data_IF_800200030640
#
_entry.id   IF_800200030640
#
_cell.length_a   1.000
_cell.length_b   1.000
_cell.length_c   1.000
_cell.angle_alpha   90.00
_cell.angle_beta   90.00
_cell.angle_gamma   90.00
#
_symmetry.space_group_name_H-M   'P 1'
#
loop_
_entity.id
_entity.type
_entity.pdbx_description
1 polymer ?
#
# COMPACT_ATOMS: atom_id res chain seq x y z
N UNK A 1 -53.27 -40.29 22.19
CA UNK A 1 -51.64 -40.53 21.77
C UNK A 1 -51.37 -39.27 21.52
N UNK A 2 -51.35 -38.29 22.04
CA UNK A 2 -51.02 -36.94 21.72
C UNK A 2 -49.35 -36.70 21.44
N UNK A 3 -49.32 -36.72 20.11
CA UNK A 3 -47.73 -36.39 19.52
C UNK A 3 -47.30 -34.44 19.64
N UNK A 4 -46.60 -34.48 20.81
CA UNK A 4 -46.16 -33.18 20.94
C UNK A 4 -44.89 -33.22 20.37
N UNK A 5 -44.28 -32.37 19.14
CA UNK A 5 -43.00 -32.27 18.75
C UNK A 5 -42.39 -31.39 19.47
N UNK A 6 -40.80 -31.80 19.55
CA UNK A 6 -39.70 -31.23 20.09
C UNK A 6 -39.59 -29.55 20.23
N UNK A 7 -39.75 -28.52 20.62
CA UNK A 7 -39.30 -27.50 20.73
C UNK A 7 -38.14 -27.21 20.01
N UNK A 8 -38.14 -26.45 18.72
CA UNK A 8 -36.93 -25.83 18.22
C UNK A 8 -36.09 -25.28 18.86
N UNK A 9 -34.59 -25.63 19.11
CA UNK A 9 -33.65 -25.17 19.53
C UNK A 9 -33.40 -23.84 18.82
N UNK A 10 -33.73 -22.52 18.83
CA UNK A 10 -33.06 -21.34 18.10
C UNK A 10 -32.03 -21.24 18.38
N UNK A 11 -30.59 -22.11 17.51
CA UNK A 11 -29.35 -21.47 17.95
C UNK A 11 -29.17 -20.08 17.66
N UNK A 12 -28.93 -19.12 18.07
CA UNK A 12 -28.86 -17.91 18.10
C UNK A 12 -27.02 -17.96 18.06
N UNK A 13 -26.40 -18.21 16.33
CA UNK A 13 -25.42 -17.65 15.93
C UNK A 13 -25.22 -16.05 16.04
N UNK A 14 -25.03 -15.11 16.81
CA UNK A 14 -24.60 -14.15 17.29
C UNK A 14 -22.93 -14.36 17.63
N UNK A 15 -22.13 -14.76 15.95
CA UNK A 15 -20.89 -13.93 16.35
C UNK A 15 -20.57 -13.50 14.97
N UNK A 16 -21.56 -12.72 13.65
CA UNK A 16 -20.82 -12.15 12.87
C UNK A 16 -20.49 -11.40 13.37
N UNK A 17 -18.98 -11.24 13.31
CA UNK A 17 -17.77 -10.28 13.72
C UNK A 17 -17.70 -9.74 11.81
N UNK A 18 -17.81 -9.00 11.78
CA UNK A 18 -18.32 -8.65 9.94
C UNK A 18 -16.89 -8.16 10.06
N UNK A 19 -15.90 -8.35 9.15
CA UNK A 19 -14.71 -7.71 8.99
C UNK A 19 -14.51 -6.33 9.33
N UNK A 20 -13.68 -5.56 10.01
CA UNK A 20 -13.61 -4.01 10.55
C UNK A 20 -14.19 -3.10 9.10
N UNK A 21 -15.17 -2.57 8.76
CA UNK A 21 -14.52 -1.43 8.01
C UNK A 21 -13.58 -0.95 7.97
N UNK A 22 -13.34 -0.58 6.65
CA UNK A 22 -11.74 -0.19 6.32
C UNK A 22 -11.58 1.15 6.29
N UNK A 23 -12.84 1.70 5.33
CA UNK A 23 -13.09 2.88 5.03
C UNK A 23 -12.78 3.81 5.92
N UNK A 24 -12.88 5.44 5.87
CA UNK A 24 -12.50 6.37 7.02
C UNK A 24 -12.33 5.82 8.47
N UNK A 25 -11.31 4.58 8.54
CA UNK A 25 -10.91 4.34 9.75
C UNK A 25 -9.39 3.92 9.50
N UNK A 26 -8.60 3.67 10.73
CA UNK A 26 -7.13 2.93 10.62
C UNK A 26 -7.32 2.17 11.98
N UNK A 27 -8.05 1.10 12.33
CA UNK A 27 -7.77 0.08 13.08
C UNK A 27 -7.74 -0.85 12.80
N UNK A 28 -7.30 -1.21 11.39
CA UNK A 28 -7.01 -2.07 10.66
C UNK A 28 -5.45 -2.71 10.67
N UNK A 29 -4.76 -0.94 10.90
CA UNK A 29 -3.57 -0.69 11.08
C UNK A 29 -2.45 -1.69 11.65
N UNK A 30 -1.80 -2.28 11.40
CA UNK A 30 -0.76 -3.35 12.26
C UNK A 30 0.63 -2.57 12.69
N UNK A 31 1.43 -1.48 12.09
CA UNK A 31 2.33 -1.11 11.68
C UNK A 31 2.56 0.44 12.47
N UNK A 32 1.12 0.78 13.16
CA UNK A 32 0.50 1.87 14.08
C UNK A 32 1.23 3.41 13.32
N UNK A 33 1.33 3.64 12.10
CA UNK A 33 1.70 4.79 10.94
C UNK A 33 0.51 5.00 10.10
N UNK A 34 -0.65 4.30 9.86
CA UNK A 34 -1.59 4.00 8.76
C UNK A 34 -2.87 5.40 9.03
N UNK A 35 -3.16 6.28 7.63
CA UNK A 35 -4.20 7.06 7.84
C UNK A 35 -5.29 6.99 7.65
N UNK A 36 -6.67 6.90 7.93
CA UNK A 36 -8.05 6.36 7.47
C UNK A 36 -8.03 7.07 5.67
N UNK A 37 -8.43 6.17 5.16
CA UNK A 37 -8.87 6.22 3.78
C UNK A 37 -9.95 6.02 3.33
N UNK A 38 -10.18 6.94 2.03
CA UNK A 38 -11.35 7.04 1.61
C UNK A 38 -11.61 5.66 0.66
N UNK A 39 -11.18 5.05 0.50
CA UNK A 39 -11.44 3.83 -0.41
C UNK A 39 -10.91 1.98 0.40
N UNK A 40 -11.04 1.35 0.41
CA UNK A 40 -10.99 -0.04 1.06
C UNK A 40 -9.88 -0.36 0.31
N UNK A 41 -9.56 0.01 -0.85
CA UNK A 41 -8.17 -0.32 -1.73
C UNK A 41 -6.91 0.52 -1.22
N UNK A 42 -7.19 1.39 -0.81
CA UNK A 42 -6.32 2.31 -0.39
C UNK A 42 -6.46 2.10 1.24
N UNK A 43 -6.64 1.27 1.85
CA UNK A 43 -6.83 1.30 3.45
C UNK A 43 -5.86 -0.36 3.64
N UNK A 44 -4.71 0.18 3.23
CA UNK A 44 -3.65 -1.18 3.01
C UNK A 44 -2.74 -0.81 3.93
N UNK A 45 -2.12 -1.64 4.93
CA UNK A 45 -1.09 -1.54 5.42
C UNK A 45 0.16 -2.41 5.33
N UNK A 46 1.09 -1.58 5.54
CA UNK A 46 2.86 -1.90 4.81
C UNK A 46 3.05 -3.79 5.26
N UNK A 47 2.41 -3.99 6.46
CA UNK A 47 2.64 -4.96 7.21
C UNK A 47 1.99 -6.26 6.40
N UNK A 48 0.54 -5.75 5.57
CA UNK A 48 -0.10 -7.29 5.48
C UNK A 48 0.48 -7.66 3.41
N UNK A 49 1.88 -6.64 3.31
CA UNK A 49 2.07 -6.86 1.99
C UNK A 49 3.19 -7.73 2.24
N UNK A 50 3.41 -8.93 1.71
CA UNK A 50 4.22 -10.12 2.26
C UNK A 50 6.02 -9.55 1.63
N UNK A 51 6.18 -8.96 0.32
CA UNK A 51 7.14 -8.83 -0.14
C UNK A 51 7.84 -7.22 0.95
N UNK A 52 7.29 -6.62 1.56
CA UNK A 52 7.04 -5.52 2.40
C UNK A 52 7.91 -6.01 3.66
N UNK A 53 7.22 -6.87 4.79
CA UNK A 53 7.16 -7.59 5.35
C UNK A 53 8.58 -8.54 5.10
N UNK A 54 8.87 -9.02 4.30
CA UNK A 54 10.37 -9.58 4.12
C UNK A 54 11.45 -8.74 3.88
N UNK A 55 11.56 -7.55 3.82
CA UNK A 55 12.18 -6.59 4.33
C UNK A 55 12.36 -5.72 5.55
N UNK A 56 11.29 -6.20 6.59
CA UNK A 56 11.67 -5.86 7.26
C UNK A 56 12.34 -6.54 8.34
N UNK A 57 13.06 -6.00 9.45
CA UNK A 57 13.53 -6.66 10.45
C UNK A 57 12.91 -6.30 11.84
N UNK A 58 13.34 -6.91 13.31
CA UNK A 58 12.64 -7.21 14.20
C UNK A 58 12.92 -5.59 14.98
N UNK A 59 13.68 -4.78 14.68
CA UNK A 59 13.50 -3.80 14.73
C UNK A 59 12.67 -2.35 14.18
N UNK A 60 12.06 -2.69 12.90
CA UNK A 60 11.56 -1.69 12.57
C UNK A 60 9.49 -1.88 12.06
N UNK A 61 9.00 -1.65 12.68
CA UNK A 61 7.57 -1.52 12.89
C UNK A 61 6.78 -1.06 11.48
N UNK A 62 7.43 -0.48 10.78
CA UNK A 62 6.73 0.53 9.31
C UNK A 62 7.99 0.51 8.08
N UNK A 63 7.12 0.25 7.06
CA UNK A 63 8.52 0.63 6.19
C UNK A 63 9.04 2.10 5.97
N UNK A 64 8.05 2.90 6.99
CA UNK A 64 8.59 4.39 6.42
C UNK A 64 10.06 4.47 7.65
N UNK A 65 9.89 3.24 8.34
CA UNK A 65 11.07 3.52 9.12
C UNK A 65 12.44 2.56 8.43
N UNK A 66 12.29 1.91 7.22
CA UNK A 66 13.70 1.75 6.65
C UNK A 66 14.62 3.15 5.79
N UNK A 67 16.03 2.81 6.76
CA UNK A 67 16.73 3.49 6.42
C UNK A 67 16.77 4.32 5.14
N UNK A 68 16.86 3.22 4.24
CA UNK A 68 17.40 3.01 2.96
C UNK A 68 16.18 3.68 2.08
N UNK A 69 14.84 3.47 2.51
CA UNK A 69 13.43 4.16 1.92
C UNK A 69 13.49 5.79 2.36
N UNK A 70 13.71 6.15 3.64
CA UNK A 70 13.61 7.42 3.99
C UNK A 70 15.15 7.94 3.44
N UNK A 71 16.51 7.88 2.84
CA UNK A 71 17.55 8.12 2.05
C UNK A 71 16.93 8.17 0.70
N UNK A 72 15.95 7.39 0.01
CA UNK A 72 16.24 7.48 -1.33
C UNK A 72 14.92 8.33 -1.73
N UNK A 73 14.17 8.45 -1.16
CA UNK A 73 12.66 8.75 -1.22
C UNK A 73 12.59 10.44 -0.67
N UNK A 74 12.96 10.59 0.56
CA UNK A 74 13.20 12.45 0.98
C UNK A 74 13.84 12.96 0.48
N UNK A 75 14.90 12.63 -0.73
CA UNK A 75 15.73 13.61 -1.71
C UNK A 75 15.07 13.71 -3.03
N UNK A 76 14.93 15.06 -3.03
CA UNK A 76 14.61 15.22 -4.53
C UNK A 76 15.46 14.85 -5.70
N UNK A 77 16.77 14.85 -5.19
CA UNK A 77 17.71 14.81 -6.12
C UNK A 77 17.84 12.73 -6.37
N UNK A 78 17.63 12.35 -5.72
CA UNK A 78 17.60 11.01 -5.67
C UNK A 78 16.35 10.01 -6.69
N UNK A 79 14.81 11.49 -5.76
CA UNK A 79 13.76 11.17 -6.97
C UNK A 79 14.22 11.39 -8.35
N UNK A 80 14.84 12.22 -8.89
CA UNK A 80 14.96 12.43 -9.65
C UNK A 80 16.10 11.40 -10.86
N UNK A 81 17.19 11.16 -9.92
CA UNK A 81 17.89 10.09 -10.52
C UNK A 81 17.32 8.83 -11.06
N UNK A 82 16.30 8.22 -10.18
CA UNK A 82 15.79 7.33 -10.68
C UNK A 82 14.79 7.92 -12.02
N UNK A 83 14.11 9.16 -11.60
CA UNK A 83 13.26 9.37 -13.20
C UNK A 83 14.15 9.31 -14.71
N UNK A 84 15.12 9.62 -14.16
CA UNK A 84 16.32 9.94 -15.31
C UNK A 84 16.50 8.57 -15.85
N UNK A 85 16.68 7.89 -14.61
CA UNK A 85 17.15 6.27 -14.99
C UNK A 85 15.81 5.45 -15.54
N UNK A 86 14.49 5.85 -15.45
CA UNK A 86 13.08 5.23 -15.89
C UNK A 86 13.31 5.65 -17.20
N UNK A 87 13.65 7.12 -17.65
CA UNK A 87 13.80 7.73 -19.07
C UNK A 87 14.85 7.09 -19.93
N UNK A 88 16.18 6.61 -19.78
CA UNK A 88 17.33 6.17 -20.68
C UNK A 88 16.47 4.20 -20.92
N UNK A 89 15.63 3.86 -19.67
CA UNK A 89 14.77 2.68 -20.66
C UNK A 89 13.47 2.99 -21.76
N UNK A 90 12.96 4.09 -21.43
CA UNK A 90 11.60 4.20 -21.86
C UNK A 90 11.82 5.40 -23.02
N UNK A 91 12.09 5.20 -24.33
CA UNK A 91 12.36 6.50 -25.43
C UNK A 91 10.95 7.02 -25.85
N UNK A 92 10.51 7.46 -24.61
CA UNK A 92 8.76 8.24 -24.99
C UNK A 92 9.56 9.69 -24.41
N UNK A 93 8.83 10.29 -25.69
CA UNK A 93 8.70 11.64 -25.92
C UNK A 93 7.68 12.54 -24.87
N UNK A 94 6.74 11.75 -24.30
CA UNK A 94 5.96 11.74 -22.74
C UNK A 94 6.25 12.51 -21.72
N UNK A 95 7.68 12.14 -21.79
CA UNK A 95 8.35 13.06 -20.27
C UNK A 95 8.59 14.15 -20.48
N UNK A 96 8.93 14.68 -19.58
CA UNK A 96 8.90 16.65 -19.12
C UNK A 96 11.24 16.29 -19.22
N UNK A 97 11.19 17.31 -19.59
CA UNK A 97 13.12 17.22 -19.25
C UNK A 97 12.93 18.07 -17.33
N UNK A 98 14.47 17.23 -17.04
CA UNK A 98 14.37 17.17 -15.65
C UNK A 98 14.21 18.70 -14.93
N UNK A 99 14.37 19.51 -15.63
CA UNK A 99 14.38 21.27 -15.32
C UNK A 99 13.01 22.04 -15.27
N UNK A 100 12.35 21.36 -16.23
CA UNK A 100 10.37 20.88 -16.58
C UNK A 100 9.85 20.34 -15.06
N UNK A 101 10.12 19.41 -14.71
CA UNK A 101 8.89 18.71 -13.36
C UNK A 101 8.56 19.59 -12.42
N UNK A 102 7.41 19.25 -11.74
CA UNK A 102 6.75 20.06 -11.25
C UNK A 102 6.61 18.89 -9.87
N UNK A 103 6.10 19.21 -8.71
CA UNK A 103 5.99 18.67 -7.95
C UNK A 103 5.18 17.28 -8.21
N UNK A 104 4.27 17.16 -8.74
CA UNK A 104 3.22 16.37 -8.66
C UNK A 104 4.10 15.19 -10.41
N UNK A 105 5.68 15.76 -10.60
CA UNK A 105 6.19 14.15 -11.47
C UNK A 105 7.31 13.84 -10.50
N UNK A 106 7.89 14.75 -9.46
CA UNK A 106 8.25 13.95 -8.33
C UNK A 106 7.68 12.39 -7.49
N UNK A 107 6.09 13.17 -7.30
CA UNK A 107 5.36 12.52 -6.54
C UNK A 107 5.35 10.97 -7.31
N UNK A 108 4.95 10.89 -8.30
CA UNK A 108 4.99 10.08 -9.65
C UNK A 108 5.63 8.94 -9.75
N UNK A 109 6.81 9.72 -9.82
CA UNK A 109 8.17 9.00 -9.92
C UNK A 109 8.38 8.65 -8.15
N UNK A 110 8.15 8.95 -7.20
CA UNK A 110 8.74 8.26 -6.08
C UNK A 110 7.49 7.16 -5.92
N UNK A 111 6.28 7.47 -6.02
CA UNK A 111 5.76 6.20 -6.09
C UNK A 111 5.47 5.01 -6.87
N UNK A 112 6.55 5.34 -8.29
CA UNK A 112 6.68 4.44 -9.59
C UNK A 112 7.65 3.96 -8.89
N UNK A 113 8.68 4.38 -8.02
CA UNK A 113 9.93 3.55 -7.81
C UNK A 113 9.66 2.53 -6.67
N UNK A 114 8.83 3.05 -5.64
CA UNK A 114 8.61 2.38 -4.85
C UNK A 114 7.45 0.98 -5.23
N UNK A 115 6.53 1.41 -5.74
CA UNK A 115 6.13 0.30 -6.54
C UNK A 115 7.12 -1.01 -7.44
N UNK A 116 7.97 -0.26 -8.33
CA UNK A 116 8.50 -0.93 -8.80
C UNK A 116 9.53 -2.04 -7.50
N UNK A 117 9.57 -1.18 -6.80
CA UNK A 117 10.78 -1.42 -5.68
C UNK A 117 10.21 -2.75 -4.77
N UNK A 118 9.18 -2.59 -4.42
CA UNK A 118 7.99 -3.72 -4.02
C UNK A 118 7.73 -4.50 -4.71
N UNK A 119 7.53 -4.46 -5.85
CA UNK A 119 6.55 -5.61 -7.05
C UNK A 119 7.31 -6.31 -8.33
N UNK A 120 8.57 -5.67 -7.98
CA UNK A 120 9.25 -5.54 -9.84
C UNK A 120 8.47 -4.98 -10.59
N UNK A 121 9.00 -5.01 -12.10
CA UNK A 121 8.33 -4.93 -13.12
C UNK A 121 6.77 -5.52 -13.47
N UNK A 122 5.39 -4.57 -13.17
CA UNK A 122 3.97 -4.57 -13.52
C UNK A 122 3.57 -4.54 -14.23
N UNK A 123 4.50 -3.78 -15.30
CA UNK A 123 3.67 -3.58 -16.88
C UNK A 123 2.39 -2.99 -17.04
N UNK A 124 2.24 -2.49 -18.18
CA UNK A 124 0.98 -1.60 -18.61
C UNK A 124 -0.36 -1.71 -17.65
N UNK A 125 -0.76 -0.65 -17.16
CA UNK A 125 -2.57 -0.92 -16.76
C UNK A 125 -2.62 -1.91 -15.59
N UNK A 126 -1.63 -2.32 -15.10
CA UNK A 126 -1.67 -2.76 -13.66
C UNK A 126 -0.67 -2.00 -12.89
N UNK A 127 -1.77 -1.62 -12.14
CA UNK A 127 -1.54 -1.00 -10.48
C UNK A 127 -1.61 -1.17 -9.41
N UNK A 128 -0.63 -1.17 -8.29
CA UNK A 128 -0.82 -1.57 -7.00
C UNK A 128 -1.26 -0.45 -6.27
N UNK A 129 -2.03 -0.62 -4.89
CA UNK A 129 -1.89 0.48 -4.20
C UNK A 129 -0.56 0.36 -3.09
N UNK A 130 -0.40 1.37 -2.94
CA UNK A 130 0.93 1.26 -1.96
C UNK A 130 0.21 1.61 -0.74
N UNK A 131 1.18 1.13 0.48
CA UNK A 131 0.59 0.91 1.98
C UNK A 131 0.16 2.65 2.01
N UNK A 132 -0.60 2.94 3.33
CA UNK A 132 -0.57 4.41 4.08
C UNK A 132 0.57 4.67 4.66
#
# INVERSE_FOLDING_TARGET
MDWDPPAQQVINDENTQGSPTRVGTSEWCLCGNCMPMQSEEESLCCREIENIVDMLNEQQNCICNLPYLREQLSSREHVLSLYRYGLSYVKSARFRSPEQMQESDYRKTAYRSFTMWVYGYLGPKRRRPIPQ
#
